data_IF_050530897433
#
_entry.id   IF_050530897433
#
_cell.length_a   1.000
_cell.length_b   1.000
_cell.length_c   1.000
_cell.angle_alpha   90.00
_cell.angle_beta   90.00
_cell.angle_gamma   90.00
#
_symmetry.space_group_name_H-M   'P 1'
#
loop_
_entity.id
_entity.type
_entity.pdbx_description
1 polymer ?
#
# COMPACT_ATOMS: atom_id res chain seq x y z
N UNK A 1 -9.65 -60.97 28.02
CA UNK A 1 -10.31 -60.50 26.80
C UNK A 1 -10.78 -58.86 26.68
N UNK A 2 -11.19 -58.34 27.41
CA UNK A 2 -11.37 -57.22 28.09
C UNK A 2 -10.17 -56.12 27.88
N UNK A 3 -8.81 -56.43 28.22
CA UNK A 3 -7.90 -56.02 27.91
C UNK A 3 -6.96 -55.77 26.82
N UNK A 4 -7.08 -56.92 26.64
CA UNK A 4 -6.73 -56.78 24.72
C UNK A 4 -7.61 -56.16 23.78
N UNK A 5 -8.96 -55.87 24.13
CA UNK A 5 -9.16 -54.90 23.32
C UNK A 5 -9.15 -53.41 23.53
N UNK A 6 -9.09 -53.27 24.32
CA UNK A 6 -8.71 -51.22 24.72
C UNK A 6 -7.55 -51.20 24.23
N UNK A 7 -6.47 -52.27 24.08
CA UNK A 7 -5.63 -51.99 23.39
C UNK A 7 -5.17 -51.64 22.33
N UNK A 8 -6.21 -52.34 21.15
CA UNK A 8 -6.31 -52.60 19.91
C UNK A 8 -6.93 -51.27 19.58
N UNK A 9 -8.10 -50.83 20.40
CA UNK A 9 -9.17 -50.04 20.25
C UNK A 9 -7.98 -48.65 20.00
N UNK A 10 -6.81 -48.67 21.37
CA UNK A 10 -5.70 -47.40 21.58
C UNK A 10 -5.21 -47.30 20.29
N UNK A 11 -4.41 -48.25 19.99
CA UNK A 11 -3.78 -48.71 18.60
C UNK A 11 -3.68 -48.33 17.30
N UNK A 12 -5.52 -48.56 17.08
CA UNK A 12 -5.92 -48.09 15.94
C UNK A 12 -6.79 -46.53 15.63
N UNK A 13 -6.75 -45.98 16.68
CA UNK A 13 -7.11 -44.26 17.19
C UNK A 13 -5.80 -43.12 16.93
N UNK A 14 -4.55 -44.75 17.08
CA UNK A 14 -3.03 -43.31 16.83
C UNK A 14 -2.67 -43.72 15.52
N UNK A 15 -3.36 -44.77 14.99
CA UNK A 15 -2.94 -44.62 13.16
C UNK A 15 -4.10 -43.96 12.03
N UNK A 16 -4.66 -43.35 13.11
CA UNK A 16 -5.83 -41.89 12.47
C UNK A 16 -5.01 -40.63 11.81
N UNK A 17 -4.09 -40.47 12.68
CA UNK A 17 -3.31 -39.36 12.55
C UNK A 17 -1.89 -39.44 11.55
N UNK A 18 -2.24 -39.92 10.32
CA UNK A 18 -2.12 -39.46 9.30
C UNK A 18 -2.12 -38.39 8.71
N UNK A 19 -1.24 -37.20 9.06
CA UNK A 19 -1.02 -35.90 8.43
C UNK A 19 -1.86 -35.94 6.79
N UNK A 20 -2.66 -35.32 7.52
CA UNK A 20 -3.24 -34.35 5.81
C UNK A 20 -2.13 -33.47 5.89
N UNK A 21 -1.25 -34.02 5.41
CA UNK A 21 -0.23 -33.34 4.73
C UNK A 21 -1.40 -31.94 3.63
N UNK A 22 -1.23 -30.84 4.33
CA UNK A 22 -1.99 -29.37 3.71
C UNK A 22 -0.76 -29.36 2.71
N UNK A 23 -1.18 -29.67 1.51
CA UNK A 23 -0.74 -29.15 0.06
C UNK A 23 -0.48 -28.14 0.21
N UNK A 24 0.60 -27.74 -0.12
CA UNK A 24 1.18 -26.25 -0.20
C UNK A 24 -0.12 -25.64 -1.15
N UNK A 25 -0.70 -24.52 -0.65
CA UNK A 25 -1.59 -23.83 -1.29
C UNK A 25 -0.39 -22.98 -1.76
N UNK A 26 -0.08 -23.39 -3.35
CA UNK A 26 0.70 -22.45 -4.74
C UNK A 26 0.56 -21.28 -4.40
N UNK A 27 0.98 -20.22 -3.48
CA UNK A 27 0.73 -19.28 -3.52
C UNK A 27 0.00 -18.26 -4.27
N UNK A 28 -1.05 -17.12 -5.15
CA UNK A 28 -0.94 -16.92 -5.88
C UNK A 28 0.03 -15.94 -6.52
N UNK A 29 0.53 -16.10 -7.54
CA UNK A 29 1.13 -15.23 -8.00
C UNK A 29 1.58 -13.87 -7.63
N UNK A 30 2.39 -13.32 -7.14
CA UNK A 30 2.81 -11.61 -6.84
C UNK A 30 2.50 -11.14 -7.78
N UNK A 31 1.32 -9.79 -8.27
CA UNK A 31 1.26 -9.46 -9.74
C UNK A 31 1.85 -8.13 -9.35
N UNK A 32 2.24 -7.77 -8.17
CA UNK A 32 3.78 -6.55 -8.81
C UNK A 32 4.68 -6.87 -8.88
N UNK A 33 5.38 -6.18 -10.32
CA UNK A 33 6.13 -5.86 -10.90
C UNK A 33 7.32 -4.85 -10.69
N UNK A 34 8.95 -5.36 -9.64
CA UNK A 34 9.20 -4.26 -9.76
C UNK A 34 10.10 -4.08 -10.88
N UNK A 35 10.42 -2.68 -10.85
CA UNK A 35 10.95 -1.86 -11.82
C UNK A 35 11.32 -0.58 -11.23
N UNK A 36 11.63 0.07 -12.05
CA UNK A 36 12.50 1.64 -12.29
C UNK A 36 11.78 2.51 -12.01
N UNK A 37 12.01 4.03 -12.10
CA UNK A 37 10.97 4.92 -12.28
C UNK A 37 11.12 5.48 -13.86
N UNK A 38 12.56 4.92 -14.49
CA UNK A 38 12.20 4.85 -16.12
C UNK A 38 11.26 3.77 -16.44
N UNK A 39 11.21 3.03 -16.11
CA UNK A 39 10.63 1.99 -16.45
C UNK A 39 8.97 2.26 -16.05
N UNK A 40 8.62 3.00 -15.08
CA UNK A 40 7.44 3.43 -14.78
C UNK A 40 6.70 4.56 -15.62
N UNK A 41 7.90 5.34 -16.12
CA UNK A 41 7.59 6.08 -17.57
C UNK A 41 7.22 5.54 -18.59
N UNK A 42 8.23 4.71 -19.08
CA UNK A 42 7.90 3.64 -20.13
C UNK A 42 6.84 3.16 -20.23
N UNK A 43 6.35 2.06 -19.68
CA UNK A 43 5.05 1.63 -19.11
C UNK A 43 4.14 1.89 -19.05
N UNK A 44 4.19 3.36 -17.84
CA UNK A 44 2.68 4.16 -17.83
C UNK A 44 2.30 5.37 -18.19
N UNK A 45 3.52 5.92 -18.61
CA UNK A 45 3.31 7.18 -18.84
C UNK A 45 3.28 8.14 -17.63
N UNK A 46 4.09 7.63 -16.12
CA UNK A 46 4.09 8.49 -14.39
C UNK A 46 5.21 8.70 -13.93
N UNK A 47 5.17 9.48 -13.41
CA UNK A 47 6.33 9.54 -12.14
C UNK A 47 6.37 10.18 -11.04
N UNK A 48 7.00 9.45 -10.21
CA UNK A 48 7.14 10.37 -8.84
C UNK A 48 8.28 10.70 -8.54
N UNK A 49 8.41 11.96 -8.16
CA UNK A 49 8.91 12.64 -7.70
C UNK A 49 9.73 11.91 -5.87
N UNK A 50 11.22 12.08 -5.82
CA UNK A 50 11.67 11.13 -5.23
C UNK A 50 12.55 12.29 -3.65
N UNK A 51 11.80 12.41 -2.53
CA UNK A 51 12.44 13.24 -1.46
C UNK A 51 13.85 13.21 -1.31
N UNK A 52 14.45 13.98 -1.01
CA UNK A 52 15.63 14.18 -1.65
C UNK A 52 16.37 13.69 -0.55
N UNK A 53 16.16 12.94 1.30
CA UNK A 53 16.56 11.90 1.57
C UNK A 53 16.13 11.10 1.83
N UNK A 54 14.66 10.51 1.13
CA UNK A 54 14.53 9.17 0.97
C UNK A 54 15.41 8.28 0.69
N UNK A 55 15.43 6.67 1.51
CA UNK A 55 16.18 5.63 1.94
C UNK A 55 15.70 4.85 1.31
N UNK A 56 15.91 3.73 1.06
CA UNK A 56 15.46 2.29 0.54
C UNK A 56 13.84 2.25 -0.62
N UNK A 57 14.15 3.36 -1.36
CA UNK A 57 13.15 3.80 -2.44
C UNK A 57 12.93 2.16 -3.64
N UNK A 58 11.75 2.02 -3.69
CA UNK A 58 11.61 1.19 -4.25
C UNK A 58 10.39 0.93 -5.32
N UNK A 59 10.36 0.75 -6.89
CA UNK A 59 9.23 0.95 -7.60
C UNK A 59 8.80 -0.50 -7.96
N UNK A 60 7.40 -0.70 -7.98
CA UNK A 60 6.90 -1.62 -8.21
C UNK A 60 5.49 -1.08 -9.27
N UNK A 61 5.04 -2.08 -9.91
CA UNK A 61 3.83 -1.62 -11.48
C UNK A 61 2.92 -3.13 -10.91
N UNK A 62 1.50 -2.65 -11.27
CA UNK A 62 0.54 -3.50 -11.36
C UNK A 62 0.42 -3.10 -13.38
N UNK A 63 0.94 -3.71 -14.02
CA UNK A 63 0.55 -3.08 -15.39
C UNK A 63 -0.79 -3.32 -16.07
N UNK A 64 -1.26 -4.33 -15.87
CA UNK A 64 -3.51 -4.69 -15.99
C UNK A 64 -3.79 -3.85 -15.49
N UNK A 65 -3.46 -2.95 -14.28
CA UNK A 65 -4.28 -1.47 -13.89
C UNK A 65 -4.24 -0.61 -14.01
N UNK A 66 -2.51 -0.56 -14.47
CA UNK A 66 -1.85 1.15 -14.81
C UNK A 66 -1.36 1.41 -13.17
N UNK A 67 -1.31 0.62 -12.10
CA UNK A 67 -1.30 1.25 -10.76
C UNK A 67 0.43 1.04 -10.81
N UNK A 68 1.00 2.32 -10.78
CA UNK A 68 2.51 2.56 -9.78
C UNK A 68 2.78 2.71 -8.36
N UNK A 69 3.66 1.92 -8.02
CA UNK A 69 3.68 2.15 -6.84
C UNK A 69 4.93 2.47 -5.98
N UNK A 70 5.66 3.34 -5.34
CA UNK A 70 6.89 4.28 -4.96
C UNK A 70 6.98 3.59 -3.29
N UNK A 71 7.72 2.58 -2.89
CA UNK A 71 7.67 2.75 -1.24
C UNK A 71 8.78 3.47 -0.99
N UNK A 72 9.35 3.94 -0.02
CA UNK A 72 10.40 4.37 0.55
C UNK A 72 10.30 4.80 2.21
N UNK A 73 11.82 4.98 2.80
CA UNK A 73 11.77 5.70 4.15
C UNK A 73 11.91 6.81 3.82
N UNK A 74 11.70 7.40 5.23
CA UNK A 74 12.20 9.01 5.51
C UNK A 74 11.81 9.49 6.54
N UNK A 75 12.64 9.79 7.25
CA UNK A 75 12.59 9.84 8.80
C UNK A 75 12.54 9.06 10.13
N UNK A 76 12.91 7.72 9.56
CA UNK A 76 12.68 6.62 9.59
C UNK A 76 11.20 5.70 10.27
N UNK A 77 10.52 6.35 8.85
CA UNK A 77 9.36 6.02 8.40
C UNK A 77 8.88 5.39 7.20
N UNK A 78 8.31 4.33 7.18
CA UNK A 78 7.92 4.14 5.81
C UNK A 78 6.85 4.17 5.29
N UNK A 79 6.66 4.76 3.89
CA UNK A 79 6.05 5.21 2.95
C UNK A 79 5.42 4.27 1.79
N UNK A 80 3.96 4.07 1.37
CA UNK A 80 4.21 3.62 -0.24
C UNK A 80 3.31 5.06 -0.51
N UNK A 81 3.69 5.15 -1.52
CA UNK A 81 3.00 6.40 -2.21
C UNK A 81 2.34 5.44 -4.22
N UNK A 82 1.26 5.80 -4.65
CA UNK A 82 1.02 5.12 -5.37
C UNK A 82 0.49 6.22 -6.70
N UNK A 83 0.18 6.03 -8.06
CA UNK A 83 -0.35 6.44 -8.84
C UNK A 83 -1.21 5.43 -9.76
N UNK A 84 -2.03 6.32 -10.81
CA UNK A 84 -2.74 5.46 -10.95
C UNK A 84 -3.72 6.78 -12.36
N UNK A 85 -3.97 6.35 -13.53
CA UNK A 85 -5.16 7.03 -14.46
C UNK A 85 -6.42 6.65 -13.80
N UNK A 86 -6.78 8.24 -13.59
CA UNK A 86 -8.45 7.92 -13.12
C UNK A 86 -9.10 8.61 -13.93
N UNK A 87 -10.57 8.95 -13.92
CA UNK A 87 -11.63 9.46 -14.48
C UNK A 87 -12.74 10.58 -13.32
N UNK A 88 -12.50 9.57 -12.38
CA UNK A 88 -12.94 10.47 -11.19
C UNK A 88 -11.80 9.78 -9.91
N UNK A 89 -12.73 10.73 -8.85
CA UNK A 89 -11.87 10.82 -7.70
C UNK A 89 -12.55 9.39 -6.94
N UNK A 90 -10.87 8.51 -6.77
CA UNK A 90 -10.93 7.12 -6.12
C UNK A 90 -10.05 6.97 -5.18
N UNK A 91 -9.81 5.91 -4.12
CA UNK A 91 -9.09 5.77 -3.43
C UNK A 91 -8.38 4.19 -3.79
N UNK A 92 -7.02 4.52 -4.55
CA UNK A 92 -6.08 3.83 -4.57
C UNK A 92 -5.04 3.19 -3.94
N UNK A 93 -5.29 4.09 -2.59
CA UNK A 93 -4.40 3.79 -1.61
C UNK A 93 -4.11 1.73 -0.87
N UNK A 94 -5.20 1.04 -1.19
CA UNK A 94 -5.47 -0.24 -0.62
C UNK A 94 -5.23 -0.17 0.95
N UNK A 95 -5.54 0.91 1.14
CA UNK A 95 -5.46 1.27 3.08
C UNK A 95 -6.91 0.85 3.51
N UNK A 96 -7.50 0.00 3.97
CA UNK A 96 -8.74 0.04 4.21
C UNK A 96 -9.15 0.18 5.79
N UNK A 97 -9.21 1.70 6.52
CA UNK A 97 -9.67 1.81 7.57
C UNK A 97 -11.08 2.86 7.80
N UNK A 98 -11.16 2.73 8.64
CA UNK A 98 -12.22 3.65 9.05
C UNK A 98 -11.29 4.97 9.68
N UNK A 99 -11.82 5.83 8.97
CA UNK A 99 -11.28 7.47 9.05
C UNK A 99 -11.78 8.15 9.54
N UNK A 100 -10.88 8.17 11.50
CA UNK A 100 -11.82 9.31 12.19
C UNK A 100 -11.07 10.75 12.00
N UNK A 101 -10.31 11.13 11.78
CA UNK A 101 -9.86 12.68 11.78
C UNK A 101 -9.78 12.62 10.11
N UNK A 102 -10.29 13.69 9.79
CA UNK A 102 -10.25 13.97 7.97
C UNK A 102 -10.20 15.54 7.97
N UNK A 103 -9.29 15.49 6.87
CA UNK A 103 -9.23 17.45 6.12
C UNK A 103 -9.28 17.41 5.00
N UNK A 104 -10.48 18.03 4.38
CA UNK A 104 -10.54 18.79 3.21
C UNK A 104 -10.22 19.94 2.88
N UNK A 105 -10.82 20.53 1.93
CA UNK A 105 -10.24 21.69 1.77
C UNK A 105 -9.03 22.14 1.55
N UNK A 106 -7.98 21.29 0.98
CA UNK A 106 -6.44 21.94 0.87
C UNK A 106 -6.05 21.13 -0.48
N UNK A 107 -5.09 21.79 -0.95
CA UNK A 107 -4.56 21.06 -1.62
C UNK A 107 -2.77 20.48 -1.96
N UNK A 108 -2.38 19.22 -3.09
CA UNK A 108 -1.23 19.49 -3.29
C UNK A 108 -0.84 20.15 -4.38
N UNK A 109 0.50 20.82 -4.86
CA UNK A 109 0.52 21.75 -5.42
C UNK A 109 -1.07 22.52 -5.90
N UNK A 110 -1.57 21.96 -7.16
CA UNK A 110 -2.83 22.78 -7.04
C UNK A 110 -3.93 21.76 -7.64
N UNK A 111 -3.48 20.64 -6.94
CA UNK A 111 -4.75 19.30 -7.32
C UNK A 111 -5.74 19.73 -5.78
N UNK A 112 -6.51 19.06 -6.08
CA UNK A 112 -7.65 19.31 -5.14
C UNK A 112 -7.27 17.91 -3.80
N UNK A 113 -7.01 18.13 -2.32
CA UNK A 113 -6.77 17.02 -1.84
C UNK A 113 -8.07 16.42 -0.80
N UNK A 114 -7.51 15.46 -0.36
CA UNK A 114 -7.82 14.90 1.55
C UNK A 114 -7.04 14.54 1.89
N UNK A 115 -6.82 14.11 3.52
CA UNK A 115 -6.17 13.57 4.43
C UNK A 115 -7.28 13.06 5.53
N UNK A 116 -7.05 11.79 5.91
CA UNK A 116 -7.72 10.82 6.61
C UNK A 116 -6.39 9.97 7.33
N UNK A 117 -7.27 10.03 8.91
CA UNK A 117 -6.02 9.47 10.03
C UNK A 117 -6.97 8.73 10.68
N UNK A 118 -6.59 7.21 10.85
CA UNK A 118 -7.36 6.57 11.81
C UNK A 118 -6.35 5.52 12.60
N UNK A 119 -6.79 5.17 13.99
CA UNK A 119 -6.36 4.20 14.51
C UNK A 119 -5.86 2.49 14.54
N UNK A 120 -4.80 1.93 14.54
CA UNK A 120 -4.69 0.90 14.34
C UNK A 120 -3.92 -0.14 15.23
N UNK A 121 -4.31 -0.38 16.40
CA UNK A 121 -4.17 -0.81 17.49
C UNK A 121 -3.16 0.44 18.35
N UNK A 122 -2.01 0.02 18.10
CA UNK A 122 -0.99 0.88 19.20
C UNK A 122 -0.47 2.03 17.95
N UNK A 123 -0.61 1.45 16.44
CA UNK A 123 -0.26 2.24 15.84
C UNK A 123 -1.31 3.72 15.20
N UNK A 124 -0.76 4.45 14.25
CA UNK A 124 -1.23 5.08 13.97
C UNK A 124 -1.21 5.07 12.24
N UNK A 125 -2.55 4.94 11.30
CA UNK A 125 -2.37 5.05 9.80
C UNK A 125 -2.79 6.31 9.43
N UNK A 126 -1.96 6.82 8.29
CA UNK A 126 -2.36 8.02 7.77
C UNK A 126 -2.59 7.87 6.40
N UNK A 127 -3.17 8.60 5.36
CA UNK A 127 -3.35 8.85 4.49
C UNK A 127 -3.89 9.53 3.59
N UNK A 128 -2.83 10.46 2.64
CA UNK A 128 -3.23 11.45 1.73
C UNK A 128 -3.55 10.89 0.66
N UNK A 129 -4.53 11.55 -0.19
CA UNK A 129 -5.55 11.79 -1.55
C UNK A 129 -5.26 12.87 -2.43
N UNK A 130 -4.88 12.54 -3.75
CA UNK A 130 -5.09 14.02 -4.75
C UNK A 130 -5.22 13.62 -5.83
N UNK A 131 -6.32 14.27 -6.73
CA UNK A 131 -6.56 14.05 -8.02
C UNK A 131 -6.25 14.97 -9.01
N UNK A 132 -5.27 15.19 -9.57
CA UNK A 132 -4.42 15.95 -11.07
C UNK A 132 -5.84 16.24 -12.24
N UNK A 133 -6.48 16.85 -12.31
CA UNK A 133 -7.45 16.90 -13.08
C UNK A 133 -7.07 16.71 -14.43
N UNK A 134 -6.10 17.33 -14.80
CA UNK A 134 -5.46 17.99 -15.99
C UNK A 134 -5.00 16.46 -17.11
N UNK A 135 -4.02 15.70 -16.22
CA UNK A 135 -3.78 14.54 -16.81
C UNK A 135 -4.85 13.55 -16.49
N UNK A 136 -5.53 13.50 -15.69
CA UNK A 136 -6.36 12.61 -14.99
C UNK A 136 -5.27 11.55 -14.26
N UNK A 137 -5.03 11.72 -13.46
CA UNK A 137 -3.88 10.93 -12.10
C UNK A 137 -4.48 10.79 -10.98
N UNK A 138 -4.70 10.09 -10.42
CA UNK A 138 -4.94 9.78 -9.16
C UNK A 138 -3.86 9.30 -8.44
N UNK A 139 -3.70 10.19 -6.92
CA UNK A 139 -2.56 10.10 -6.25
C UNK A 139 -2.47 9.26 -4.50
N UNK A 140 -1.99 8.17 -4.30
CA UNK A 140 -1.75 8.24 -2.79
C UNK A 140 -0.51 8.12 -2.21
N UNK A 141 -0.69 8.88 -1.03
CA UNK A 141 0.52 8.73 -0.21
C UNK A 141 0.06 7.99 1.67
N UNK A 142 0.51 7.17 1.74
CA UNK A 142 0.10 6.33 2.77
C UNK A 142 1.27 6.10 3.89
N UNK A 143 1.18 6.42 5.10
CA UNK A 143 2.21 5.66 6.16
C UNK A 143 1.54 5.02 7.56
N UNK A 144 2.11 4.05 8.05
CA UNK A 144 1.52 3.41 9.33
C UNK A 144 2.59 3.78 10.36
N UNK A 145 2.62 4.26 10.83
CA UNK A 145 3.55 4.55 12.39
C UNK A 145 2.75 4.00 13.80
N UNK A 146 3.85 3.93 14.54
CA UNK A 146 3.76 3.26 15.78
C UNK A 146 3.40 4.58 16.87
N UNK A 147 2.64 5.18 17.67
CA UNK A 147 2.09 5.90 18.60
C UNK A 147 1.34 6.85 17.77
N UNK A 148 1.25 7.85 18.42
CA UNK A 148 0.59 9.10 17.97
C UNK A 148 1.16 10.20 17.11
N UNK A 149 0.91 10.05 16.32
CA UNK A 149 1.51 11.21 15.21
C UNK A 149 0.86 12.88 15.16
N UNK A 150 0.67 13.16 16.18
CA UNK A 150 0.56 14.18 16.69
C UNK A 150 1.47 15.51 16.16
N UNK A 151 1.38 16.05 15.02
CA UNK A 151 2.06 17.31 14.60
C UNK A 151 3.00 16.53 13.56
N UNK A 152 2.74 15.40 13.20
CA UNK A 152 2.82 14.88 11.82
C UNK A 152 2.10 15.53 10.71
N UNK A 153 2.86 15.95 9.33
CA UNK A 153 2.18 16.58 8.33
C UNK A 153 2.37 15.73 6.88
N UNK A 154 1.60 14.91 6.61
CA UNK A 154 1.65 13.75 5.74
C UNK A 154 1.77 14.87 4.43
N UNK A 155 0.98 15.60 4.54
CA UNK A 155 0.63 16.79 2.87
C UNK A 155 2.02 17.36 2.44
N UNK A 156 3.21 17.60 3.86
CA UNK A 156 4.52 18.48 3.48
C UNK A 156 5.29 17.39 2.71
N UNK A 157 4.84 15.88 2.91
CA UNK A 157 5.34 14.66 2.11
C UNK A 157 5.26 14.41 0.74
N UNK A 158 3.69 14.40 0.95
CA UNK A 158 2.88 14.50 -0.35
C UNK A 158 3.23 15.80 -1.68
N UNK A 159 3.79 16.92 -0.87
CA UNK A 159 4.27 17.95 -1.87
C UNK A 159 5.67 17.81 -2.24
N UNK A 160 6.31 17.33 -1.40
CA UNK A 160 7.59 16.55 -2.60
C UNK A 160 7.40 14.85 -3.11
N UNK A 161 6.62 14.89 -3.15
CA UNK A 161 6.59 13.08 -3.94
C UNK A 161 5.54 13.66 -5.38
N UNK A 162 5.02 14.56 -5.26
CA UNK A 162 4.08 15.03 -6.67
C UNK A 162 5.20 15.60 -7.69
N UNK A 163 4.84 14.82 -8.99
CA UNK A 163 5.41 15.17 -9.94
C UNK A 163 4.51 15.73 -10.50
N UNK A 164 4.41 17.01 -11.07
CA UNK A 164 3.39 17.66 -11.83
C UNK A 164 3.33 17.23 -13.45
N UNK A 165 2.76 16.67 -13.93
CA UNK A 165 2.81 16.51 -15.39
C UNK A 165 3.05 17.78 -16.31
N UNK A 166 3.91 18.75 -17.04
CA UNK A 166 4.16 19.43 -17.59
C UNK A 166 3.34 19.47 -18.13
N UNK A 167 1.73 20.39 -18.76
CA UNK A 167 1.42 20.71 -20.04
C UNK A 167 2.26 21.29 -21.16
N UNK A 168 2.20 20.73 -21.89
CA UNK A 168 2.72 21.71 -23.02
C UNK A 168 2.00 23.09 -23.25
N UNK A 169 2.88 24.25 -23.19
CA UNK A 169 2.38 25.44 -22.59
C UNK A 169 1.92 25.84 -24.45
#
# INVERSE_FOLDING_TARGET
MKKLIAIVLTALMLLTFTALAETPVEGMPNPWLDTTAEGLMEALGVEFKVPESAENVVFRMLKDESLAEMDFDLDGMEYTARIQPAVEWTDISGMYYEWENTLEDFTIGSCPAWEGRAADGEATADLCLWFDVAPGLMYSLGTVGEGDLDGFDLTAIAEQVYAPVQGDA
#
